data_IF_519005689849
#
_entry.id   IF_519005689849
#
_cell.length_a   1.000
_cell.length_b   1.000
_cell.length_c   1.000
_cell.angle_alpha   90.00
_cell.angle_beta   90.00
_cell.angle_gamma   90.00
#
_symmetry.space_group_name_H-M   'P 1'
#
loop_
_entity.id
_entity.type
_entity.pdbx_description
1 polymer ?
#
# COMPACT_ATOMS: atom_id res chain seq x y z
N UNK A 1 22.13 -25.37 -12.01
CA UNK A 1 20.95 -25.22 -12.33
C UNK A 1 19.82 -24.82 -11.02
N UNK A 2 20.38 -25.81 -10.34
CA UNK A 2 19.09 -26.12 -9.17
C UNK A 2 18.98 -25.12 -7.47
N UNK A 3 20.02 -24.60 -8.00
CA UNK A 3 20.42 -23.13 -6.29
C UNK A 3 20.31 -22.25 -6.84
N UNK A 4 19.47 -21.61 -8.05
CA UNK A 4 19.22 -20.46 -8.64
C UNK A 4 18.78 -20.50 -9.79
N UNK A 5 17.71 -19.31 -9.72
CA UNK A 5 16.83 -18.97 -10.52
C UNK A 5 15.80 -19.95 -10.84
N UNK A 6 15.54 -20.70 -9.74
CA UNK A 6 14.00 -21.30 -9.82
C UNK A 6 13.14 -20.98 -8.57
N UNK A 7 11.97 -21.05 -8.94
CA UNK A 7 10.69 -20.13 -7.61
C UNK A 7 10.74 -20.60 -6.91
N UNK A 8 10.75 -22.04 -6.83
CA UNK A 8 11.03 -22.76 -5.12
C UNK A 8 12.38 -22.68 -3.91
N UNK A 9 13.20 -21.81 -4.92
CA UNK A 9 14.40 -21.25 -4.04
C UNK A 9 14.72 -20.01 -3.67
N UNK A 10 12.99 -19.17 -4.15
CA UNK A 10 13.61 -17.57 -3.59
C UNK A 10 13.48 -17.33 -2.42
N UNK A 11 13.60 -18.33 -1.05
CA UNK A 11 13.80 -18.10 0.00
C UNK A 11 15.07 -18.22 0.68
N UNK A 12 16.16 -18.74 -0.06
CA UNK A 12 17.52 -18.53 -0.25
C UNK A 12 18.12 -17.46 -0.46
N UNK A 13 19.15 -17.60 0.25
CA UNK A 13 20.48 -16.35 0.23
C UNK A 13 21.01 -16.63 -0.89
N UNK A 14 21.25 -15.48 -2.02
CA UNK A 14 21.59 -16.09 -3.42
C UNK A 14 22.93 -15.83 -3.21
N UNK A 15 23.08 -17.24 -4.50
CA UNK A 15 25.12 -17.55 -3.72
C UNK A 15 26.22 -16.46 -4.38
N UNK A 16 26.07 -15.63 -3.80
CA UNK A 16 27.28 -14.82 -4.62
C UNK A 16 28.49 -15.13 -5.02
N UNK A 17 28.72 -16.28 -5.19
CA UNK A 17 30.26 -16.83 -5.59
C UNK A 17 29.96 -17.40 -7.09
N UNK A 18 28.60 -17.40 -7.04
CA UNK A 18 28.17 -18.54 -8.66
C UNK A 18 28.17 -17.28 -9.79
N UNK A 19 27.71 -16.15 -8.83
CA UNK A 19 26.63 -14.74 -9.80
C UNK A 19 28.32 -13.75 -10.29
N UNK A 20 29.53 -14.15 -9.53
CA UNK A 20 30.58 -13.76 -9.86
C UNK A 20 31.57 -13.54 -11.39
N UNK A 21 30.83 -15.33 -11.58
CA UNK A 21 31.12 -16.03 -12.76
C UNK A 21 30.89 -14.71 -14.25
N UNK A 22 29.80 -14.57 -14.03
CA UNK A 22 29.02 -13.52 -15.27
C UNK A 22 29.65 -12.24 -15.55
N UNK A 23 30.71 -11.75 -14.17
CA UNK A 23 31.50 -10.70 -13.95
C UNK A 23 31.31 -9.88 -12.97
N UNK A 24 31.55 -8.86 -12.57
CA UNK A 24 31.61 -7.68 -11.60
C UNK A 24 30.76 -7.22 -11.19
N UNK A 25 30.23 -6.74 -12.17
CA UNK A 25 29.38 -5.78 -12.83
C UNK A 25 27.77 -6.45 -12.37
N UNK A 26 27.40 -7.23 -13.09
CA UNK A 26 26.45 -8.25 -12.87
C UNK A 26 26.26 -8.92 -11.52
N UNK A 27 27.52 -9.53 -10.47
CA UNK A 27 27.32 -9.96 -9.58
C UNK A 27 27.33 -8.70 -8.57
N UNK A 28 27.66 -7.68 -8.93
CA UNK A 28 27.30 -6.31 -7.65
C UNK A 28 25.38 -6.15 -7.65
N UNK A 29 24.94 -5.64 -9.26
CA UNK A 29 23.63 -5.58 -9.56
C UNK A 29 22.78 -6.40 -8.66
N UNK A 30 22.90 -7.81 -8.61
CA UNK A 30 22.72 -8.91 -8.34
C UNK A 30 22.62 -9.11 -6.37
N UNK A 31 23.39 -8.26 -6.19
CA UNK A 31 24.30 -8.54 -4.46
C UNK A 31 23.26 -7.25 -4.08
N UNK A 32 22.79 -6.11 -4.99
CA UNK A 32 22.68 -5.22 -4.42
C UNK A 32 20.98 -4.83 -4.02
N UNK A 33 20.19 -5.70 -5.52
CA UNK A 33 18.86 -5.89 -5.67
C UNK A 33 18.56 -7.08 -4.42
N UNK A 34 19.54 -8.29 -4.13
CA UNK A 34 19.38 -8.96 -2.97
C UNK A 34 19.30 -7.96 -1.38
N UNK A 35 19.88 -7.00 -1.18
CA UNK A 35 20.32 -6.45 0.20
C UNK A 35 18.90 -5.39 -0.42
N UNK A 36 18.79 -5.25 -0.94
CA UNK A 36 17.64 -3.67 -1.09
C UNK A 36 16.47 -4.59 -0.71
N UNK A 37 16.06 -5.68 -1.36
CA UNK A 37 14.87 -6.70 -1.06
C UNK A 37 14.62 -7.13 0.52
N UNK A 38 15.92 -7.66 1.07
CA UNK A 38 15.63 -7.69 2.11
C UNK A 38 15.75 -6.20 3.50
N UNK A 39 16.22 -5.09 3.18
CA UNK A 39 15.79 -3.93 3.44
C UNK A 39 14.57 -3.67 3.32
N UNK A 40 13.50 -3.52 2.32
CA UNK A 40 11.73 -3.88 1.99
C UNK A 40 11.23 -4.49 3.27
N UNK A 41 11.83 -5.60 3.77
CA UNK A 41 11.05 -6.28 4.73
C UNK A 41 10.59 -5.59 6.13
N UNK A 42 10.95 -4.56 6.42
CA UNK A 42 10.32 -3.94 7.45
C UNK A 42 8.99 -2.85 7.02
N UNK A 43 9.63 -2.11 5.74
CA UNK A 43 8.24 -1.10 5.52
C UNK A 43 7.08 -1.94 5.05
N UNK A 44 7.38 -3.26 4.05
CA UNK A 44 6.20 -3.77 3.88
C UNK A 44 5.62 -4.94 5.17
N UNK A 45 6.11 -4.91 6.09
CA UNK A 45 5.30 -5.98 7.40
C UNK A 45 4.89 -4.29 8.01
N UNK A 46 5.21 -2.98 8.13
CA UNK A 46 4.62 -1.47 8.46
C UNK A 46 3.58 -1.26 7.89
N UNK A 47 3.43 -1.55 6.56
CA UNK A 47 2.33 -1.40 6.10
C UNK A 47 1.42 -1.88 5.98
N UNK A 48 1.50 -3.52 6.11
CA UNK A 48 0.99 -4.36 5.83
C UNK A 48 -0.02 -4.07 7.47
N UNK A 49 0.60 -3.57 8.64
CA UNK A 49 0.30 -3.77 10.02
C UNK A 49 -0.87 -2.29 9.74
N UNK A 50 -0.27 -1.24 9.01
CA UNK A 50 -1.30 -0.21 9.00
C UNK A 50 -2.43 -0.40 8.25
N UNK A 51 -2.43 -1.46 7.02
CA UNK A 51 -3.54 -1.27 6.42
C UNK A 51 -4.53 -2.06 7.14
N UNK A 52 -4.20 -3.17 7.24
CA UNK A 52 -5.16 -3.82 8.98
C UNK A 52 -5.84 -2.74 9.91
N UNK A 53 -5.02 -1.83 10.67
CA UNK A 53 -5.62 -1.18 11.34
C UNK A 53 -6.39 0.01 10.78
N UNK A 54 -6.24 -0.07 9.52
CA UNK A 54 -7.26 0.64 8.69
C UNK A 54 -8.80 0.08 8.64
N UNK A 55 -8.42 -1.52 8.12
CA UNK A 55 -9.55 -2.33 8.08
C UNK A 55 -10.32 -2.38 9.17
N UNK A 56 -10.08 -2.16 10.73
CA UNK A 56 -10.38 -2.78 11.72
C UNK A 56 -11.39 -1.45 12.36
N UNK A 57 -10.68 0.17 11.88
CA UNK A 57 -11.27 1.27 12.34
C UNK A 57 -12.05 2.04 11.46
N UNK A 58 -12.28 1.26 9.93
CA UNK A 58 -13.03 2.15 9.24
C UNK A 58 -14.51 2.10 9.27
N UNK A 59 -15.25 0.73 10.26
CA UNK A 59 -16.86 1.40 10.75
C UNK A 59 -17.05 2.01 11.50
N UNK A 60 -15.84 2.51 12.67
CA UNK A 60 -15.95 3.35 13.87
C UNK A 60 -16.00 4.66 13.18
N UNK A 61 -14.86 5.31 12.18
CA UNK A 61 -14.02 6.38 11.65
C UNK A 61 -15.04 7.48 10.67
N UNK A 62 -15.94 6.50 10.01
CA UNK A 62 -16.56 6.93 8.74
C UNK A 62 -18.02 7.36 9.65
N UNK A 63 -18.09 8.65 9.34
CA UNK A 63 -19.38 8.91 9.58
C UNK A 63 -20.55 8.02 9.48
N UNK A 64 -21.64 7.68 10.00
CA UNK A 64 -22.93 7.14 9.64
C UNK A 64 -23.59 7.80 8.93
N UNK A 65 -23.88 8.90 8.84
CA UNK A 65 -24.34 9.62 7.78
C UNK A 65 -23.93 9.40 6.32
N UNK A 66 -22.46 9.34 6.19
CA UNK A 66 -22.03 8.93 4.88
C UNK A 66 -22.06 7.44 4.24
N UNK A 67 -22.86 7.15 4.91
CA UNK A 67 -23.49 5.32 4.31
C UNK A 67 -24.67 4.92 4.73
N UNK A 68 -25.41 5.72 5.43
CA UNK A 68 -26.77 5.48 5.83
C UNK A 68 -27.57 6.00 4.49
N UNK A 69 -28.53 4.72 4.07
CA UNK A 69 -28.86 5.51 3.02
C UNK A 69 -30.51 5.97 3.13
N UNK A 70 -30.77 5.85 4.35
CA UNK A 70 -31.70 6.30 5.15
C UNK A 70 -31.99 8.02 5.44
N UNK A 71 -30.51 8.88 5.26
CA UNK A 71 -30.28 10.08 5.17
C UNK A 71 -30.55 10.64 3.19
N UNK A 72 -31.64 11.49 3.24
CA UNK A 72 -31.84 11.89 1.77
C UNK A 72 -31.00 13.15 1.90
N UNK A 73 -29.75 12.96 2.07
CA UNK A 73 -28.74 14.18 1.88
C UNK A 73 -28.18 14.20 0.66
N UNK A 74 -28.49 15.21 -0.25
CA UNK A 74 -28.35 15.77 -1.65
C UNK A 74 -27.37 16.71 -1.70
N UNK A 75 -26.50 16.31 -2.22
CA UNK A 75 -25.29 16.87 -2.46
C UNK A 75 -25.41 18.05 -3.86
N UNK A 76 -24.87 19.46 -3.53
CA UNK A 76 -24.92 20.33 -5.10
C UNK A 76 -24.08 19.23 -6.53
N UNK A 77 -24.28 19.93 -7.33
CA UNK A 77 -23.40 19.42 -8.11
C UNK A 77 -21.90 19.99 -8.29
N UNK A 78 -21.34 19.18 -9.29
CA UNK A 78 -19.81 19.56 -8.74
C UNK A 78 -19.03 20.73 -10.19
N UNK A 79 -20.16 21.03 -10.87
CA UNK A 79 -20.41 21.61 -12.23
C UNK A 79 -21.59 22.75 -12.10
N UNK A 80 -20.48 23.87 -12.95
CA UNK A 80 -21.60 25.45 -13.31
C UNK A 80 -22.82 24.88 -14.43
N UNK A 81 -22.32 23.57 -15.08
CA UNK A 81 -23.29 23.65 -16.07
C UNK A 81 -24.76 22.75 -15.90
N UNK A 82 -25.34 21.73 -16.79
CA UNK A 82 -26.25 20.99 -16.54
C UNK A 82 -25.70 19.78 -16.21
N UNK A 83 -25.67 19.93 -14.33
CA UNK A 83 -25.24 18.39 -13.88
C UNK A 83 -26.22 18.22 -12.94
N UNK A 84 -26.89 16.90 -12.68
CA UNK A 84 -27.37 15.71 -11.86
C UNK A 84 -27.10 16.44 -10.85
N UNK A 85 -27.70 16.49 -9.61
CA UNK A 85 -28.02 16.20 -8.03
C UNK A 85 -27.65 15.11 -7.59
N UNK A 86 -26.55 14.93 -6.60
CA UNK A 86 -25.92 13.41 -6.56
C UNK A 86 -26.32 13.26 -4.61
N UNK A 87 -26.37 12.00 -4.33
CA UNK A 87 -26.59 11.60 -2.98
C UNK A 87 -25.53 11.46 -2.35
N UNK A 88 -24.99 11.65 -0.93
CA UNK A 88 -24.39 11.85 -0.09
C UNK A 88 -24.02 9.91 0.13
N UNK A 89 -24.95 9.47 0.06
CA UNK A 89 -24.50 7.66 0.39
C UNK A 89 -24.23 6.94 -0.59
N UNK A 90 -24.01 7.67 -1.96
CA UNK A 90 -24.02 6.94 -2.75
C UNK A 90 -22.09 6.71 -3.19
N UNK A 91 -21.46 8.04 -2.28
CA UNK A 91 -19.89 7.46 -1.99
C UNK A 91 -19.03 6.87 -0.95
N UNK A 92 -20.42 6.40 -0.36
CA UNK A 92 -19.92 5.46 1.00
C UNK A 92 -18.19 4.43 0.73
N UNK A 93 -19.00 3.86 -0.74
CA UNK A 93 -17.55 2.63 -0.59
C UNK A 93 -16.06 3.66 -1.30
N UNK A 94 -16.44 5.08 -1.76
CA UNK A 94 -15.19 5.91 -2.19
C UNK A 94 -14.68 5.75 -0.28
N UNK A 95 -15.53 6.66 0.42
CA UNK A 95 -14.93 7.50 1.43
C UNK A 95 -14.18 6.21 2.63
N UNK A 96 -14.94 5.12 2.17
CA UNK A 96 -14.18 4.05 2.73
C UNK A 96 -12.82 3.32 2.34
N UNK A 97 -12.77 3.31 0.84
CA UNK A 97 -11.20 3.14 0.46
C UNK A 97 -10.47 3.90 1.15
N UNK A 98 -11.40 5.69 0.90
CA UNK A 98 -10.16 7.16 0.98
C UNK A 98 -9.68 6.45 2.59
N UNK A 99 -11.01 5.97 3.18
CA UNK A 99 -9.81 5.89 4.68
C UNK A 99 -9.14 4.68 4.70
N UNK A 100 -9.53 4.02 4.43
CA UNK A 100 -8.21 2.67 4.35
C UNK A 100 -7.08 3.18 4.12
N UNK A 101 -6.49 4.46 3.10
CA UNK A 101 -5.35 5.04 3.07
C UNK A 101 -5.12 6.00 3.63
N UNK A 102 -5.88 6.84 3.67
CA UNK A 102 -5.55 8.10 4.77
C UNK A 102 -6.41 7.90 6.30
N UNK A 103 -5.58 7.54 7.31
CA UNK A 103 -5.89 7.11 8.51
C UNK A 103 -4.74 7.95 9.16
N UNK A 104 -5.22 7.90 10.55
CA UNK A 104 -3.70 8.55 11.10
C UNK A 104 -2.37 7.68 11.36
N UNK A 105 -2.34 6.52 11.03
CA UNK A 105 -1.68 5.60 11.13
C UNK A 105 -0.71 5.75 9.76
N UNK A 106 -0.95 5.60 8.95
CA UNK A 106 -0.47 6.22 7.03
C UNK A 106 0.71 7.21 7.02
N UNK A 107 -0.01 8.39 8.34
CA UNK A 107 1.40 9.66 8.23
C UNK A 107 2.45 9.58 9.18
N UNK A 108 2.32 8.10 10.32
CA UNK A 108 3.10 7.54 10.61
C UNK A 108 4.21 7.07 9.37
N UNK A 109 3.70 6.06 8.66
CA UNK A 109 4.25 5.24 8.36
C UNK A 109 4.33 5.98 6.89
N UNK A 110 4.09 7.27 6.74
CA UNK A 110 5.01 8.62 5.27
C UNK A 110 6.30 9.47 6.19
N UNK A 111 6.45 9.08 7.56
CA UNK A 111 7.21 9.96 8.18
C UNK A 111 8.56 8.66 8.06
N UNK A 112 8.22 7.12 8.14
CA UNK A 112 8.95 6.05 8.27
C UNK A 112 9.30 6.00 7.18
N UNK A 113 8.54 5.79 6.02
CA UNK A 113 9.30 6.00 4.61
C UNK A 113 10.22 6.94 4.27
N UNK A 114 10.16 8.22 4.66
CA UNK A 114 10.97 9.39 4.72
C UNK A 114 12.03 9.16 4.85
N UNK A 115 12.33 8.60 6.12
CA UNK A 115 13.32 8.47 6.56
C UNK A 115 14.26 7.07 6.43
N UNK A 116 13.47 6.33 5.83
CA UNK A 116 13.77 4.93 5.36
C UNK A 116 14.32 5.22 4.15
N UNK A 117 14.64 6.34 3.29
CA UNK A 117 15.34 6.97 2.29
C UNK A 117 17.08 7.02 2.34
#
# INVERSE_FOLDING_TARGET
HEEWANYGVMHKYQPVDLIKYFGEQIGLYFAWLGVYTQLLIPPSLLGIIVFLYGIFTVDSNIPDETCNDRLNITMCPLCDGVCDYWQLSSVCSLARVTYLFDNGATVLFAIFMSLWG
#
